data_IF_456343666509
#
_entry.id   IF_456343666509
#
_cell.length_a   1.000
_cell.length_b   1.000
_cell.length_c   1.000
_cell.angle_alpha   90.00
_cell.angle_beta   90.00
_cell.angle_gamma   90.00
#
_symmetry.space_group_name_H-M   'P 1'
#
loop_
_entity.id
_entity.type
_entity.pdbx_description
1 polymer ?
#
# COMPACT_ATOMS: atom_id res chain seq x y z
N UNK A 1 -10.97 -11.39 64.80
CA UNK A 1 -11.66 -12.65 65.73
C UNK A 1 -12.88 -12.69 64.83
N UNK A 2 -12.64 -14.04 65.32
CA UNK A 2 -13.99 -15.23 64.67
C UNK A 2 -15.64 -14.61 64.93
N UNK A 3 -16.55 -14.87 64.19
CA UNK A 3 -17.70 -15.69 65.38
C UNK A 3 -18.39 -16.35 63.85
N UNK A 4 -18.68 -17.13 63.13
CA UNK A 4 -20.06 -18.01 62.52
C UNK A 4 -20.62 -18.13 63.38
N UNK A 5 -21.86 -18.34 62.82
CA UNK A 5 -23.26 -19.39 63.39
C UNK A 5 -24.71 -18.82 62.71
N UNK A 6 -25.17 -19.62 62.05
CA UNK A 6 -25.63 -20.81 62.06
C UNK A 6 -27.50 -20.45 62.41
N UNK A 7 -28.08 -20.86 61.48
CA UNK A 7 -29.73 -20.72 61.15
C UNK A 7 -30.48 -21.32 60.15
N UNK A 8 -30.27 -22.48 59.94
CA UNK A 8 -31.05 -23.86 59.30
C UNK A 8 -32.91 -23.81 59.26
N UNK A 9 -33.58 -23.77 57.92
CA UNK A 9 -34.46 -24.58 58.08
C UNK A 9 -36.42 -23.78 57.50
N UNK A 10 -36.71 -23.73 56.54
CA UNK A 10 -38.03 -24.45 56.29
C UNK A 10 -39.03 -23.83 56.85
N UNK A 11 -39.60 -23.48 55.79
CA UNK A 11 -41.54 -23.39 56.11
C UNK A 11 -41.81 -23.40 54.61
N UNK A 12 -41.87 -23.89 53.65
CA UNK A 12 -43.02 -24.93 53.31
C UNK A 12 -44.43 -24.07 52.81
N UNK A 13 -44.63 -23.76 51.23
CA UNK A 13 -46.30 -23.90 51.06
C UNK A 13 -45.58 -24.20 49.28
N UNK A 14 -46.46 -25.09 49.06
CA UNK A 14 -46.82 -25.51 47.90
C UNK A 14 -48.41 -25.96 47.91
N UNK A 15 -49.29 -25.81 46.88
CA UNK A 15 -48.59 -26.33 45.56
C UNK A 15 -49.89 -25.10 44.91
N UNK A 16 -49.92 -25.55 43.33
CA UNK A 16 -51.01 -25.12 42.36
C UNK A 16 -51.38 -24.11 41.32
N UNK A 17 -51.78 -24.07 40.14
CA UNK A 17 -51.98 -25.54 39.23
C UNK A 17 -51.77 -24.10 37.57
N UNK A 18 -51.35 -25.01 36.99
CA UNK A 18 -51.70 -24.29 34.86
C UNK A 18 -50.37 -23.69 35.26
N UNK A 19 -49.49 -23.91 34.05
CA UNK A 19 -49.35 -25.08 33.48
C UNK A 19 -48.62 -24.13 31.82
N UNK A 20 -47.65 -24.85 31.32
CA UNK A 20 -47.15 -25.21 30.23
C UNK A 20 -46.07 -26.64 30.04
N UNK A 21 -46.24 -27.14 29.95
CA UNK A 21 -45.39 -28.57 29.31
C UNK A 21 -44.09 -28.15 28.44
N UNK A 22 -43.09 -28.73 28.87
CA UNK A 22 -41.81 -28.71 28.64
C UNK A 22 -41.78 -30.20 28.12
N UNK A 23 -42.07 -30.42 27.03
CA UNK A 23 -41.56 -31.76 26.33
C UNK A 23 -40.38 -32.50 26.92
N UNK A 24 -40.21 -33.72 27.71
CA UNK A 24 -39.62 -34.82 27.75
C UNK A 24 -39.15 -35.33 26.41
N UNK A 25 -37.99 -35.67 26.11
CA UNK A 25 -37.57 -36.81 25.36
C UNK A 25 -36.19 -37.33 26.35
N UNK A 26 -36.24 -38.50 26.83
CA UNK A 26 -35.58 -39.39 27.30
C UNK A 26 -35.21 -40.21 25.87
N UNK A 27 -33.63 -40.03 26.01
CA UNK A 27 -32.77 -40.89 24.89
C UNK A 27 -32.11 -41.69 25.98
N UNK A 28 -32.70 -42.77 25.84
CA UNK A 28 -31.78 -43.83 26.24
C UNK A 28 -30.84 -44.27 25.28
N UNK A 29 -29.31 -44.53 26.13
CA UNK A 29 -28.74 -44.99 25.61
C UNK A 29 -28.68 -46.46 25.45
N UNK A 30 -28.70 -46.85 24.38
CA UNK A 30 -28.95 -48.03 23.22
C UNK A 30 -27.87 -48.27 22.72
N UNK A 31 -26.87 -48.86 22.89
CA UNK A 31 -25.91 -49.34 22.13
C UNK A 31 -26.06 -50.33 20.96
N UNK A 32 -25.81 -50.47 19.43
CA UNK A 32 -25.91 -51.18 18.68
C UNK A 32 -24.93 -51.34 18.25
N UNK A 33 -24.02 -52.46 17.30
CA UNK A 33 -23.10 -52.53 16.77
C UNK A 33 -23.41 -51.98 15.29
N UNK A 34 -22.19 -51.60 15.10
CA UNK A 34 -22.05 -50.84 13.64
C UNK A 34 -21.72 -51.93 12.79
N UNK A 35 -22.67 -52.19 11.88
CA UNK A 35 -22.30 -53.44 10.86
C UNK A 35 -21.43 -52.54 9.81
N UNK A 36 -20.35 -53.41 9.76
CA UNK A 36 -19.48 -52.74 8.46
C UNK A 36 -20.38 -53.06 6.68
N UNK A 37 -20.68 -52.20 6.44
CA UNK A 37 -21.43 -51.81 5.10
C UNK A 37 -20.53 -50.93 4.58
N UNK A 38 -20.30 -51.38 3.31
CA UNK A 38 -19.06 -50.96 2.29
C UNK A 38 -19.43 -49.09 1.86
N UNK A 39 -18.65 -48.63 2.76
CA UNK A 39 -18.47 -46.59 1.63
C UNK A 39 -17.54 -46.76 1.13
N UNK A 40 -16.72 -46.99 0.31
CA UNK A 40 -15.96 -47.02 -0.60
C UNK A 40 -15.26 -45.61 -0.11
N UNK A 41 -13.66 -45.46 0.77
CA UNK A 41 -12.90 -44.58 0.72
C UNK A 41 -12.74 -43.73 -0.24
N UNK A 42 -13.59 -42.51 -0.82
CA UNK A 42 -12.82 -41.42 -1.57
C UNK A 42 -10.76 -41.38 -1.44
N UNK A 43 -10.13 -41.28 -2.34
CA UNK A 43 -9.16 -41.10 -2.05
C UNK A 43 -8.14 -40.60 -0.98
N UNK A 44 -7.80 -40.91 0.07
CA UNK A 44 -7.13 -40.08 0.60
C UNK A 44 -5.86 -39.45 0.44
N UNK A 45 -5.75 -38.32 -0.12
CA UNK A 45 -4.57 -37.69 0.10
C UNK A 45 -4.02 -37.01 1.08
N UNK A 46 -3.34 -37.89 2.07
CA UNK A 46 -2.82 -37.23 3.03
C UNK A 46 -2.54 -35.84 3.67
N UNK A 47 -2.74 -34.80 3.07
CA UNK A 47 -2.54 -33.23 3.55
C UNK A 47 -2.01 -33.21 4.39
N UNK A 48 -0.80 -34.05 4.51
CA UNK A 48 -0.02 -33.47 6.11
C UNK A 48 0.33 -32.05 6.41
N UNK A 49 -0.24 -31.41 7.65
CA UNK A 49 0.18 -30.58 7.73
C UNK A 49 1.44 -29.41 7.28
N UNK A 50 2.44 -30.37 6.97
CA UNK A 50 3.99 -30.19 6.08
C UNK A 50 3.90 -29.53 4.61
N UNK A 51 2.80 -30.09 3.95
CA UNK A 51 2.48 -29.76 2.59
C UNK A 51 1.32 -28.30 2.47
N UNK A 52 0.36 -28.65 3.41
CA UNK A 52 -0.09 -26.93 3.73
C UNK A 52 0.50 -26.19 3.67
N UNK A 53 1.29 -26.13 5.04
CA UNK A 53 2.61 -24.82 5.43
C UNK A 53 3.63 -24.82 4.02
N UNK A 54 3.82 -25.79 3.08
CA UNK A 54 5.03 -25.77 2.25
C UNK A 54 3.82 -25.11 1.10
N UNK A 55 2.68 -25.44 0.33
CA UNK A 55 2.20 -24.37 -0.61
C UNK A 55 1.75 -23.19 0.16
N UNK A 56 1.43 -22.76 1.64
CA UNK A 56 1.10 -20.93 1.95
C UNK A 56 2.57 -20.75 1.71
N UNK A 57 3.40 -20.97 2.10
CA UNK A 57 4.89 -20.28 2.20
C UNK A 57 5.32 -20.39 0.38
N UNK A 58 5.20 -21.38 -0.39
CA UNK A 58 5.12 -21.14 -1.81
C UNK A 58 4.47 -20.17 -2.32
N UNK A 59 3.10 -20.18 -1.75
CA UNK A 59 1.92 -18.96 -2.21
C UNK A 59 2.72 -17.41 -1.98
N UNK A 60 3.13 -17.14 -0.89
CA UNK A 60 3.81 -15.90 -0.16
C UNK A 60 4.63 -15.53 -1.10
N UNK A 61 5.92 -16.24 -1.13
CA UNK A 61 7.23 -16.29 -1.79
C UNK A 61 7.10 -16.27 -3.45
N UNK A 62 6.00 -16.54 -4.22
CA UNK A 62 5.10 -16.23 -5.31
C UNK A 62 5.01 -14.34 -5.11
N UNK A 63 3.71 -14.56 -4.54
CA UNK A 63 2.91 -13.01 -4.11
C UNK A 63 4.06 -12.37 -4.02
N UNK A 64 4.77 -12.37 -3.01
CA UNK A 64 5.99 -11.81 -2.63
C UNK A 64 7.10 -11.21 -3.36
N UNK A 65 7.56 -12.40 -4.58
CA UNK A 65 8.27 -12.05 -5.68
C UNK A 65 7.42 -11.22 -6.78
N UNK A 66 6.08 -11.50 -6.61
CA UNK A 66 5.23 -10.80 -7.82
C UNK A 66 4.95 -9.56 -7.83
N UNK A 67 5.38 -8.79 -6.20
CA UNK A 67 5.21 -7.70 -5.71
C UNK A 67 6.10 -6.56 -5.75
N UNK A 68 7.31 -7.00 -5.57
CA UNK A 68 9.17 -7.19 -5.53
C UNK A 68 9.28 -6.74 -7.30
N UNK A 69 8.60 -7.63 -7.96
CA UNK A 69 8.87 -7.66 -9.52
C UNK A 69 8.23 -6.48 -10.17
N UNK A 70 6.91 -6.08 -9.83
CA UNK A 70 6.07 -5.64 -9.68
C UNK A 70 6.58 -3.93 -9.37
N UNK A 71 7.13 -3.64 -8.55
CA UNK A 71 7.65 -2.70 -7.56
C UNK A 71 8.97 -2.16 -8.51
N UNK A 72 9.77 -3.41 -8.70
CA UNK A 72 11.17 -2.69 -9.74
C UNK A 72 10.46 -2.46 -11.10
N UNK A 73 9.37 -2.79 -11.43
CA UNK A 73 8.83 -2.91 -13.04
C UNK A 73 8.36 -1.22 -13.65
N UNK A 74 6.78 -0.89 -12.66
CA UNK A 74 6.69 0.39 -11.92
C UNK A 74 7.97 1.89 -12.00
N UNK A 75 8.80 1.18 -11.37
CA UNK A 75 10.02 2.31 -11.60
C UNK A 75 11.02 2.04 -13.05
N UNK A 76 10.88 1.49 -13.52
CA UNK A 76 11.57 1.12 -15.21
C UNK A 76 10.41 1.24 -16.15
N UNK A 77 9.52 1.15 -16.36
CA UNK A 77 8.33 1.48 -17.00
C UNK A 77 8.31 2.75 -17.21
N UNK A 78 8.34 4.16 -15.89
CA UNK A 78 8.53 5.20 -16.07
C UNK A 78 9.73 5.79 -16.94
N UNK A 79 10.84 4.73 -17.07
CA UNK A 79 12.29 5.11 -18.13
C UNK A 79 11.99 4.72 -18.99
N UNK A 80 11.74 3.84 -19.38
CA UNK A 80 11.53 2.86 -21.20
C UNK A 80 9.74 3.44 -21.78
N UNK A 81 8.93 4.12 -20.98
CA UNK A 81 7.89 4.67 -21.70
C UNK A 81 8.11 6.05 -22.50
N UNK A 82 8.51 6.41 -22.58
CA UNK A 82 8.93 7.94 -22.83
C UNK A 82 9.57 7.40 -23.66
N UNK A 83 9.43 6.69 -24.75
CA UNK A 83 9.98 6.27 -26.28
C UNK A 83 8.86 6.32 -27.43
N UNK A 84 7.38 6.37 -27.36
CA UNK A 84 7.08 5.72 -27.75
C UNK A 84 5.32 6.20 -27.65
N UNK A 85 4.91 7.59 -27.78
CA UNK A 85 3.61 7.81 -28.19
C UNK A 85 4.11 9.50 -27.72
N UNK A 86 4.28 9.98 -28.67
CA UNK A 86 3.68 11.87 -29.47
C UNK A 86 4.53 12.07 -30.65
N UNK A 87 4.18 11.91 -31.67
CA UNK A 87 4.49 12.38 -33.21
C UNK A 87 4.47 13.47 -33.83
N UNK A 88 4.38 14.59 -32.70
CA UNK A 88 4.24 16.04 -32.98
C UNK A 88 5.58 16.66 -32.79
N UNK A 89 6.41 16.29 -33.64
CA UNK A 89 7.58 16.95 -33.26
C UNK A 89 8.46 16.83 -31.72
N UNK A 90 8.43 15.42 -31.38
CA UNK A 90 9.67 14.99 -30.11
C UNK A 90 9.65 16.06 -29.28
N UNK A 91 9.25 16.16 -28.46
CA UNK A 91 10.60 17.42 -27.46
C UNK A 91 10.54 16.33 -26.52
N UNK A 92 11.36 15.74 -25.77
CA UNK A 92 11.95 14.67 -24.93
C UNK A 92 10.62 15.34 -23.97
N UNK A 93 10.93 14.48 -22.34
CA UNK A 93 10.35 15.20 -21.07
C UNK A 93 11.60 16.34 -20.39
N UNK A 94 12.86 16.30 -20.79
CA UNK A 94 13.34 17.40 -20.69
C UNK A 94 13.33 18.61 -21.28
N UNK A 95 12.95 18.54 -22.45
CA UNK A 95 12.71 19.63 -23.46
C UNK A 95 11.66 19.83 -23.05
N UNK A 96 10.02 19.66 -22.81
CA UNK A 96 9.27 19.86 -22.61
C UNK A 96 9.12 20.53 -21.45
N UNK A 97 9.81 20.68 -20.30
CA UNK A 97 9.76 21.34 -19.36
C UNK A 97 10.55 22.61 -19.56
N UNK A 98 11.85 22.31 -20.26
CA UNK A 98 12.61 23.81 -19.89
C UNK A 98 11.78 24.46 -20.99
N UNK A 99 11.02 24.37 -22.52
CA UNK A 99 10.75 25.24 -22.93
C UNK A 99 9.06 25.55 -22.20
N UNK A 100 8.60 24.98 -21.09
CA UNK A 100 7.48 24.91 -20.48
C UNK A 100 8.35 26.31 -19.58
N UNK A 101 9.25 26.13 -19.33
CA UNK A 101 9.87 27.30 -18.45
C UNK A 101 10.03 28.43 -18.82
N UNK A 102 10.58 28.17 -20.18
CA UNK A 102 11.14 28.91 -21.27
C UNK A 102 9.78 30.07 -21.00
N UNK A 103 8.74 29.89 -22.14
CA UNK A 103 7.37 29.98 -22.32
C UNK A 103 7.18 31.25 -21.09
N UNK A 104 7.04 30.60 -20.09
CA UNK A 104 6.96 31.47 -18.38
C UNK A 104 8.04 32.29 -18.22
N UNK A 105 8.86 32.92 -19.03
CA UNK A 105 9.48 34.15 -18.84
C UNK A 105 10.86 33.54 -18.44
N UNK A 106 11.35 32.24 -18.21
CA UNK A 106 12.53 31.21 -17.84
C UNK A 106 12.79 31.25 -17.04
N UNK A 107 11.37 31.00 -15.70
CA UNK A 107 11.15 30.60 -14.43
C UNK A 107 9.52 30.79 -13.84
N UNK A 108 9.61 29.70 -13.70
CA UNK A 108 8.69 28.81 -13.38
C UNK A 108 8.36 28.08 -11.50
N UNK A 109 6.98 27.96 -11.30
CA UNK A 109 6.76 27.41 -9.89
C UNK A 109 6.69 26.11 -10.07
N UNK A 110 7.49 25.25 -9.00
CA UNK A 110 7.15 23.98 -9.33
C UNK A 110 6.07 23.02 -9.13
N UNK A 111 5.03 23.91 -8.91
CA UNK A 111 3.59 23.22 -8.12
C UNK A 111 3.06 24.03 -9.45
N UNK A 112 3.12 24.88 -10.24
CA UNK A 112 2.38 24.87 -11.81
C UNK A 112 3.11 24.30 -12.79
N UNK A 113 4.82 23.74 -12.87
CA UNK A 113 4.71 22.76 -13.76
C UNK A 113 4.22 21.72 -13.37
N UNK A 114 4.17 20.70 -12.36
CA UNK A 114 3.35 19.82 -12.09
C UNK A 114 1.77 19.84 -12.67
N UNK A 115 1.62 21.17 -12.15
CA UNK A 115 -0.26 21.44 -12.71
C UNK A 115 -0.17 21.58 -14.52
N UNK A 116 0.77 21.69 -15.16
CA UNK A 116 0.91 22.10 -16.34
C UNK A 116 0.92 20.20 -17.21
N UNK A 117 1.70 19.73 -16.46
CA UNK A 117 1.92 18.39 -16.92
C UNK A 117 1.15 17.11 -16.48
N UNK A 118 0.57 16.03 -17.37
CA UNK A 118 -0.25 15.14 -16.88
C UNK A 118 0.78 13.90 -16.13
N UNK A 119 1.71 14.34 -15.04
CA UNK A 119 2.67 13.60 -14.88
C UNK A 119 2.79 13.46 -13.66
N UNK A 120 3.13 12.56 -12.90
CA UNK A 120 2.97 12.45 -11.21
C UNK A 120 4.19 13.57 -10.71
N UNK A 121 3.86 13.96 -9.74
CA UNK A 121 4.82 14.71 -8.85
C UNK A 121 6.44 14.04 -8.66
N UNK A 122 6.08 13.18 -8.55
CA UNK A 122 7.92 12.09 -8.47
C UNK A 122 7.78 12.27 -9.43
N UNK A 123 7.55 11.85 -11.10
CA UNK A 123 8.40 12.26 -11.91
C UNK A 123 8.99 13.40 -12.24
N UNK A 124 8.23 14.44 -11.93
CA UNK A 124 8.36 15.73 -12.12
C UNK A 124 9.91 16.22 -11.12
N UNK A 125 9.74 15.96 -9.49
CA UNK A 125 10.57 16.05 -8.66
C UNK A 125 11.53 15.24 -9.57
N UNK A 126 11.52 14.30 -9.42
CA UNK A 126 13.30 13.29 -10.19
C UNK A 126 13.46 14.59 -11.26
N UNK A 127 12.72 14.69 -12.60
CA UNK A 127 13.64 14.90 -13.42
C UNK A 127 13.98 16.38 -13.43
N UNK A 128 13.30 17.41 -12.34
CA UNK A 128 13.79 18.58 -12.22
C UNK A 128 15.02 18.38 -11.39
N UNK A 129 15.35 17.29 -10.35
CA UNK A 129 16.91 16.92 -10.03
C UNK A 129 18.00 16.57 -10.66
N UNK A 130 17.72 15.64 -11.81
CA UNK A 130 18.82 15.02 -13.01
C UNK A 130 19.13 16.75 -14.07
N UNK A 131 17.74 17.79 -13.99
CA UNK A 131 18.38 18.74 -14.80
C UNK A 131 18.88 19.45 -14.10
N UNK A 132 18.79 19.82 -12.48
CA UNK A 132 19.51 20.86 -11.87
C UNK A 132 20.91 20.11 -11.76
N UNK A 133 21.27 18.98 -11.20
CA UNK A 133 22.27 18.24 -11.19
C UNK A 133 23.09 18.65 -12.69
N UNK A 134 22.39 18.45 -13.53
CA UNK A 134 23.52 18.79 -15.02
C UNK A 134 23.60 20.34 -15.13
N UNK A 135 23.46 21.21 -14.52
CA UNK A 135 22.93 22.90 -14.47
C UNK A 135 22.26 23.31 -15.20
N UNK A 136 21.03 22.74 -15.85
CA UNK A 136 20.28 22.92 -16.84
C UNK A 136 19.06 23.74 -16.43
N UNK A 137 19.20 23.78 -14.85
CA UNK A 137 18.46 24.81 -14.33
C UNK A 137 18.74 24.79 -12.64
N UNK A 138 18.30 25.92 -12.07
CA UNK A 138 18.29 26.37 -10.80
C UNK A 138 17.16 26.20 -9.74
N UNK A 139 17.39 25.44 -8.78
CA UNK A 139 15.91 26.32 -7.70
C UNK A 139 16.20 26.95 -6.61
N UNK A 140 14.83 27.67 -6.30
CA UNK A 140 15.01 28.94 -5.57
C UNK A 140 13.67 28.52 -4.32
N UNK A 141 14.16 28.40 -3.11
CA UNK A 141 13.29 28.68 -2.12
C UNK A 141 12.18 29.83 -2.53
N UNK A 142 11.03 30.07 -3.19
CA UNK A 142 10.20 31.02 -3.29
C UNK A 142 9.02 31.19 -1.23
N UNK A 143 9.13 31.73 -0.64
CA UNK A 143 7.95 31.20 0.49
C UNK A 143 8.27 29.75 0.89
N UNK A 144 6.94 28.89 0.65
CA UNK A 144 7.00 27.74 0.54
C UNK A 144 6.91 26.53 -0.67
N UNK A 145 7.03 27.49 -1.65
CA UNK A 145 6.94 26.28 -3.12
C UNK A 145 8.78 26.38 -3.52
N UNK A 146 8.65 25.89 -4.44
CA UNK A 146 10.12 26.01 -5.38
C UNK A 146 9.84 27.03 -6.49
N UNK A 147 10.90 27.99 -6.31
CA UNK A 147 11.06 28.66 -8.01
C UNK A 147 12.20 27.94 -8.99
N UNK A 148 11.36 27.22 -9.91
CA UNK A 148 12.43 27.16 -10.89
C UNK A 148 12.72 27.81 -11.67
N UNK A 149 14.48 27.98 -12.57
CA UNK A 149 14.77 28.91 -13.33
C UNK A 149 15.82 28.57 -14.18
N UNK A 150 15.93 28.60 -15.62
CA UNK A 150 16.33 28.50 -16.47
C UNK A 150 18.09 29.59 -16.05
N UNK A 151 19.08 28.97 -16.73
CA UNK A 151 20.37 29.73 -16.43
C UNK A 151 20.34 31.04 -16.60
N UNK A 152 20.21 31.89 -16.08
CA UNK A 152 20.43 33.18 -16.56
C UNK A 152 18.99 34.15 -16.29
N UNK A 153 18.23 33.57 -16.07
CA UNK A 153 16.55 33.90 -15.51
C UNK A 153 16.42 33.97 -14.10
N UNK A 154 17.45 34.06 -13.57
CA UNK A 154 17.54 33.85 -11.65
C UNK A 154 17.11 35.09 -11.36
N UNK A 155 16.67 35.36 -10.17
CA UNK A 155 16.35 36.43 -9.66
C UNK A 155 17.66 37.19 -9.30
N UNK A 156 17.85 38.90 -9.34
CA UNK A 156 18.53 39.68 -9.62
C UNK A 156 19.56 39.75 -7.35
N UNK A 157 18.09 39.41 -6.77
CA UNK A 157 18.73 38.96 -5.53
C UNK A 157 18.75 37.71 -4.59
N UNK A 158 19.33 36.32 -5.78
CA UNK A 158 19.90 35.16 -5.52
C UNK A 158 21.07 35.32 -6.42
N UNK A 159 21.78 36.07 -7.22
CA UNK A 159 23.11 36.05 -7.78
C UNK A 159 23.87 35.87 -6.09
N UNK A 160 24.46 35.27 -5.32
CA UNK A 160 25.20 34.79 -4.50
C UNK A 160 26.82 35.03 -5.06
N UNK A 161 27.78 35.86 -5.08
CA UNK A 161 28.72 35.70 -5.83
C UNK A 161 30.09 35.00 -5.94
N UNK A 162 29.97 33.71 -5.47
CA UNK A 162 30.85 32.61 -4.67
C UNK A 162 31.35 31.35 -5.39
N UNK A 163 32.35 31.56 -6.49
CA UNK A 163 33.12 30.81 -7.20
C UNK A 163 34.65 31.87 -7.62
N UNK A 164 35.58 31.68 -6.33
CA UNK A 164 36.75 31.50 -6.80
C UNK A 164 37.12 30.50 -7.62
N UNK A 165 37.48 30.59 -8.61
CA UNK A 165 38.28 29.43 -9.54
C UNK A 165 39.96 29.58 -8.86
N UNK A 166 40.18 28.41 -8.06
CA UNK A 166 41.35 27.90 -7.49
C UNK A 166 42.13 27.50 -8.91
N UNK A 167 43.30 28.47 -9.38
CA UNK A 167 44.18 28.00 -10.22
C UNK A 167 45.13 26.92 -9.08
#
# INVERSE_FOLDING_TARGET
MTSQFHGSATTLVSPETAGIESVTTDISIWSAPFVAAGVGHPAQLEWSPHIAALLGILGLALLGGVLVVRNRLGSRDSFSADSSTHTEEFLTDREQVQQLIQDNGGRMKQSRIVDSVDWSKAKVSRLLAELEEEGRITKLRLGRENLVCLPGHEPTASQSPERPTSE
#
